data_IF_035041100040
#
_entry.id   IF_035041100040
#
_cell.length_a   1.000
_cell.length_b   1.000
_cell.length_c   1.000
_cell.angle_alpha   90.00
_cell.angle_beta   90.00
_cell.angle_gamma   90.00
#
_symmetry.space_group_name_H-M   'P 1'
#
loop_
_entity.id
_entity.type
_entity.pdbx_description
1 polymer ?
#
# COMPACT_ATOMS: atom_id res chain seq x y z
N UNK A 1 15.08 22.15 -0.46
CA UNK A 1 13.55 23.01 -1.16
C UNK A 1 13.39 22.53 -2.40
N UNK A 2 12.46 21.98 -2.94
CA UNK A 2 12.24 21.96 -4.39
C UNK A 2 11.37 23.31 -5.01
N UNK A 3 12.12 23.68 -5.93
CA UNK A 3 11.34 24.73 -6.72
C UNK A 3 9.89 24.97 -7.14
N UNK A 4 9.66 23.46 -6.57
CA UNK A 4 7.97 23.01 -7.15
C UNK A 4 6.79 23.34 -5.62
N UNK A 5 8.12 23.40 -4.47
CA UNK A 5 6.90 23.69 -3.83
C UNK A 5 7.46 24.08 -2.31
N UNK A 6 8.45 25.32 -2.44
CA UNK A 6 9.08 26.36 -1.73
C UNK A 6 9.95 27.03 -2.33
N UNK A 7 9.99 27.76 -3.90
CA UNK A 7 10.93 28.41 -4.63
C UNK A 7 10.52 29.07 -5.51
N UNK A 8 9.43 29.05 -6.76
CA UNK A 8 8.74 29.65 -7.34
C UNK A 8 8.08 30.06 -7.66
N UNK A 9 6.62 30.06 -7.22
CA UNK A 9 5.31 30.49 -7.59
C UNK A 9 4.48 30.80 -6.22
N UNK A 10 4.47 32.09 -5.56
CA UNK A 10 3.96 32.28 -4.35
C UNK A 10 2.43 31.27 -4.23
N UNK A 11 1.94 30.92 -5.66
CA UNK A 11 0.33 30.38 -5.58
C UNK A 11 0.03 28.53 -5.58
N UNK A 12 1.56 28.09 -6.11
CA UNK A 12 2.21 26.64 -5.32
C UNK A 12 2.53 26.86 -4.07
N UNK A 13 2.86 27.83 -3.18
CA UNK A 13 3.64 27.48 -1.99
C UNK A 13 2.60 27.58 -0.96
N UNK A 14 1.67 28.54 -1.45
CA UNK A 14 0.45 28.87 -0.10
C UNK A 14 -0.65 28.43 -0.88
N UNK A 15 -1.68 27.56 -1.07
CA UNK A 15 -2.91 26.77 -1.56
C UNK A 15 -3.60 27.42 -0.46
N UNK A 16 -4.51 28.49 -0.86
CA UNK A 16 -5.50 29.14 0.20
C UNK A 16 -6.80 28.32 0.76
N UNK A 17 -6.54 27.31 0.32
CA UNK A 17 -7.64 25.96 1.06
C UNK A 17 -6.77 24.65 1.94
N UNK A 18 -5.36 24.62 2.05
CA UNK A 18 -4.94 23.69 2.82
C UNK A 18 -3.92 24.45 3.33
N UNK A 19 -3.55 25.55 3.62
CA UNK A 19 -2.56 26.22 4.42
C UNK A 19 -0.75 25.44 4.18
N UNK A 20 -0.57 24.72 2.66
CA UNK A 20 0.33 24.09 2.73
C UNK A 20 0.52 23.64 0.98
N UNK A 21 1.98 23.71 0.62
CA UNK A 21 2.69 23.18 -0.32
C UNK A 21 1.91 22.01 -1.00
N UNK A 22 1.91 22.65 -2.35
CA UNK A 22 1.18 21.56 -3.61
C UNK A 22 1.91 20.31 -3.82
N UNK A 23 3.04 20.32 -3.67
CA UNK A 23 4.25 18.78 -3.05
C UNK A 23 3.95 18.32 -1.90
N UNK A 24 3.59 18.89 -0.97
CA UNK A 24 3.17 18.45 0.67
C UNK A 24 1.90 17.77 0.06
N UNK A 25 0.77 18.25 -0.26
CA UNK A 25 -0.50 17.71 -0.82
C UNK A 25 -0.28 16.88 -1.41
N UNK A 26 0.39 16.41 -2.76
CA UNK A 26 0.62 15.70 -3.12
C UNK A 26 0.99 14.12 -2.49
N UNK A 27 2.14 14.38 -1.91
CA UNK A 27 2.40 13.90 -1.04
C UNK A 27 1.95 12.88 -0.01
N UNK A 28 0.80 13.35 0.57
CA UNK A 28 0.01 13.43 1.48
C UNK A 28 -0.97 12.28 0.54
N UNK A 29 -1.46 12.59 -0.36
CA UNK A 29 -2.45 12.19 -1.07
C UNK A 29 -1.71 10.19 -1.66
N UNK A 30 -0.66 10.34 -2.17
CA UNK A 30 -0.09 9.49 -3.19
C UNK A 30 0.82 8.58 -2.17
N UNK A 31 1.44 8.98 -0.70
CA UNK A 31 2.21 8.37 -0.15
C UNK A 31 1.65 7.78 1.13
N UNK A 32 0.87 8.94 1.85
CA UNK A 32 -0.12 8.61 2.80
C UNK A 32 -1.09 7.93 2.67
N UNK A 33 -1.61 8.10 1.91
CA UNK A 33 -3.11 7.64 1.47
C UNK A 33 -2.93 6.22 0.21
N UNK A 34 -2.82 6.74 -0.88
CA UNK A 34 -3.11 5.67 -1.88
C UNK A 34 -1.60 4.10 -1.42
N UNK A 35 -0.59 4.52 -0.84
CA UNK A 35 0.34 3.39 0.00
C UNK A 35 -0.53 2.17 0.15
N UNK A 36 -1.40 2.79 1.50
CA UNK A 36 -2.00 1.66 2.07
C UNK A 36 -2.95 1.22 1.63
N UNK A 37 -3.84 2.04 0.47
CA UNK A 37 -4.86 1.58 0.40
C UNK A 37 -4.68 0.64 -1.13
N UNK A 38 -3.87 0.89 -1.82
CA UNK A 38 -2.75 0.24 -2.96
C UNK A 38 -2.80 -1.19 -2.30
N UNK A 39 -1.85 -1.10 -1.21
CA UNK A 39 -1.39 -2.30 -0.53
C UNK A 39 -2.80 -3.25 0.53
N UNK A 40 -3.71 -2.65 0.59
CA UNK A 40 -5.29 -3.32 1.11
C UNK A 40 -5.31 -4.05 -0.17
N UNK A 41 -6.10 -3.74 -1.47
CA UNK A 41 -6.71 -4.26 -2.54
C UNK A 41 -5.56 -5.24 -2.81
N UNK A 42 -4.12 -5.18 -3.28
CA UNK A 42 -3.33 -6.34 -3.17
C UNK A 42 -3.39 -7.48 -2.20
N UNK A 43 -3.36 -7.22 -1.06
CA UNK A 43 -3.40 -8.27 -0.30
C UNK A 43 -5.13 -8.71 -0.66
N UNK A 44 -6.07 -7.67 -0.30
CA UNK A 44 -7.29 -8.68 -0.79
C UNK A 44 -7.67 -9.47 -1.90
N UNK A 45 -6.60 -8.90 -3.42
CA UNK A 45 -6.92 -9.75 -4.50
C UNK A 45 -5.87 -10.67 -4.55
N UNK A 46 -4.98 -11.46 -3.68
CA UNK A 46 -4.20 -11.96 -3.82
C UNK A 46 -4.51 -12.80 -2.78
N UNK A 47 -5.04 -12.61 -1.64
CA UNK A 47 -5.62 -13.53 -0.53
C UNK A 47 -7.32 -14.10 -0.84
N UNK A 48 -8.17 -13.33 -1.59
CA UNK A 48 -9.38 -14.08 -1.63
C UNK A 48 -9.62 -14.10 -2.71
N UNK A 49 -9.54 -13.22 -4.13
CA UNK A 49 -9.48 -13.28 -5.52
C UNK A 49 -8.63 -14.46 -6.04
N UNK A 50 -7.64 -14.46 -5.92
CA UNK A 50 -6.83 -15.45 -6.61
C UNK A 50 -6.45 -17.06 -5.76
N UNK A 51 -6.68 -16.88 -4.90
CA UNK A 51 -6.15 -17.72 -3.86
C UNK A 51 -4.79 -18.49 -3.85
N UNK A 52 -4.26 -18.42 -2.58
CA UNK A 52 -2.97 -18.73 -3.06
C UNK A 52 -2.65 -20.15 -3.47
N UNK A 53 -3.60 -20.97 -3.13
CA UNK A 53 -3.47 -22.62 -3.90
C UNK A 53 -3.09 -22.45 -5.08
N UNK A 54 -3.78 -21.36 -6.37
CA UNK A 54 -3.60 -21.05 -7.75
C UNK A 54 -2.03 -20.81 -7.88
N UNK A 55 -1.82 -19.81 -6.87
CA UNK A 55 0.06 -18.94 -6.66
C UNK A 55 0.70 -20.22 -6.78
N UNK A 56 0.60 -21.19 -5.86
CA UNK A 56 1.14 -22.19 -5.47
C UNK A 56 1.70 -22.96 -6.48
N UNK A 57 0.39 -23.55 -7.09
CA UNK A 57 0.79 -24.38 -8.37
C UNK A 57 1.14 -23.87 -9.84
N UNK A 58 1.52 -22.68 -9.80
CA UNK A 58 2.08 -22.03 -10.80
C UNK A 58 3.55 -22.31 -10.49
N UNK A 59 3.72 -21.97 -9.45
CA UNK A 59 5.76 -21.72 -8.62
C UNK A 59 5.95 -23.33 -8.97
N UNK A 60 5.20 -24.46 -8.75
CA UNK A 60 5.46 -25.88 -8.66
C UNK A 60 5.46 -26.55 -9.95
N UNK A 61 4.75 -25.64 -11.20
CA UNK A 61 5.16 -26.00 -12.38
C UNK A 61 6.43 -25.84 -13.48
N UNK A 62 7.37 -25.36 -12.36
CA UNK A 62 8.61 -25.63 -12.77
C UNK A 62 9.51 -26.54 -12.34
N UNK A 63 8.93 -26.87 -11.83
CA UNK A 63 9.53 -28.23 -10.70
C UNK A 63 10.05 -28.27 -9.39
N UNK A 64 9.95 -26.78 -8.89
CA UNK A 64 10.49 -26.77 -7.53
C UNK A 64 9.73 -27.41 -6.62
N UNK A 65 9.96 -28.20 -5.29
CA UNK A 65 8.86 -28.42 -3.95
C UNK A 65 9.04 -27.30 -3.54
N UNK A 66 7.65 -26.51 -3.13
CA UNK A 66 7.63 -25.86 -2.03
C UNK A 66 7.34 -26.47 -1.03
N UNK A 67 8.43 -26.68 0.19
CA UNK A 67 7.89 -27.41 1.41
C UNK A 67 7.51 -25.87 2.62
N UNK A 68 6.06 -26.17 2.75
CA UNK A 68 5.57 -25.18 3.36
C UNK A 68 4.89 -24.17 2.68
N UNK A 69 4.18 -24.06 1.61
CA UNK A 69 3.22 -24.18 0.92
C UNK A 69 1.70 -23.74 1.33
N UNK A 70 1.73 -24.61 2.43
CA UNK A 70 -0.23 -24.49 3.24
C UNK A 70 0.57 -23.01 4.36
N UNK A 71 1.36 -23.11 4.82
CA UNK A 71 1.96 -22.07 5.98
C UNK A 71 2.05 -20.32 5.16
N UNK A 72 2.62 -20.61 4.36
CA UNK A 72 2.76 -19.60 2.81
C UNK A 72 1.33 -18.82 2.45
N UNK A 73 0.70 -19.70 2.42
CA UNK A 73 -0.75 -19.34 2.38
C UNK A 73 -1.45 -18.69 3.38
N UNK A 74 -1.52 -19.68 4.71
CA UNK A 74 -2.53 -18.81 5.65
C UNK A 74 -1.43 -17.39 6.09
N UNK A 75 -0.06 -17.25 5.43
CA UNK A 75 0.39 -15.46 5.70
C UNK A 75 0.16 -14.98 5.01
N UNK A 76 -0.28 -15.11 3.57
CA UNK A 76 -0.47 -14.23 2.64
C UNK A 76 -2.38 -13.81 2.75
N UNK A 77 -2.81 -15.01 3.07
CA UNK A 77 -4.66 -14.95 3.16
C UNK A 77 -4.78 -14.23 4.88
N UNK A 78 -3.48 -14.57 5.65
CA UNK A 78 -4.25 -13.85 7.06
C UNK A 78 -2.96 -12.74 7.49
N UNK A 79 -2.00 -12.45 7.86
CA UNK A 79 -0.69 -12.09 7.96
C UNK A 79 -0.57 -10.84 7.23
N UNK A 80 -0.99 -10.69 5.73
CA UNK A 80 -0.97 -10.02 4.84
C UNK A 80 -1.86 -8.51 4.96
N UNK A 81 -3.46 -9.52 5.06
CA UNK A 81 -4.77 -8.25 5.31
C UNK A 81 -4.58 -7.64 6.55
N UNK A 82 -3.87 -8.43 7.83
CA UNK A 82 -4.15 -8.04 8.95
C UNK A 82 -2.76 -6.80 9.18
N UNK A 83 -1.53 -6.55 8.41
CA UNK A 83 -0.59 -6.14 9.11
C UNK A 83 -1.33 -5.17 8.13
N UNK A 84 -1.76 -4.99 7.19
CA UNK A 84 -2.05 -3.78 6.21
C UNK A 84 -3.11 -3.18 7.12
N UNK A 85 -4.73 -3.88 7.10
CA UNK A 85 -5.30 -3.21 7.96
C UNK A 85 -4.88 -2.54 9.65
N UNK A 86 -3.78 -3.23 9.81
CA UNK A 86 -3.47 -2.42 11.16
C UNK A 86 -2.73 -1.52 10.89
N UNK A 87 -2.14 -1.30 9.90
CA UNK A 87 -1.11 0.10 9.36
C UNK A 87 -2.52 1.11 9.24
N UNK A 88 -3.56 0.90 8.45
CA UNK A 88 -4.59 1.79 8.13
C UNK A 88 -5.13 2.19 9.17
N UNK A 89 -5.54 1.19 10.28
CA UNK A 89 -6.52 1.38 11.65
C UNK A 89 -5.54 2.34 12.36
N UNK A 90 -3.79 2.48 12.59
CA UNK A 90 -2.35 3.07 13.13
C UNK A 90 -2.85 4.53 12.84
N UNK A 91 -2.67 4.83 11.04
CA UNK A 91 -2.74 6.04 10.00
C UNK A 91 -4.30 6.80 10.15
N UNK A 92 -5.15 6.02 10.57
CA UNK A 92 -6.52 6.68 11.17
C UNK A 92 -6.79 7.45 12.56
N UNK A 93 -5.87 6.48 13.10
CA UNK A 93 -5.76 7.01 14.80
C UNK A 93 -4.97 7.85 15.16
N UNK A 94 -3.95 8.09 14.27
CA UNK A 94 -3.12 9.02 14.76
C UNK A 94 -3.09 10.54 13.70
N UNK A 95 -3.97 10.54 12.74
CA UNK A 95 -4.49 11.76 12.67
C UNK A 95 -5.83 12.48 13.22
#
# INVERSE_FOLDING_TARGET
>A
PSALGNGAVAFLTHLPVVEMDFLTLMSIIWNDFALPVGGLLTALFVGWVWRPDKAIDEVKLHGTTFPGSGLWSFLIRWACPVAIGSIILFTFGSM
#
